data_IF_452714104133
#
_entry.id   IF_452714104133
#
_cell.length_a   1.000
_cell.length_b   1.000
_cell.length_c   1.000
_cell.angle_alpha   90.00
_cell.angle_beta   90.00
_cell.angle_gamma   90.00
#
_symmetry.space_group_name_H-M   'P 1'
#
loop_
_entity.id
_entity.type
_entity.pdbx_description
1 polymer ?
#
# COMPACT_ATOMS: atom_id res chain seq x y z
N UNK A 1 99.16 13.15 -11.88
CA UNK A 1 98.36 12.52 -12.11
C UNK A 1 97.39 11.61 -10.85
N UNK A 2 97.49 11.93 -10.44
CA UNK A 2 96.74 11.01 -8.91
C UNK A 2 95.57 12.13 -8.26
N UNK A 3 95.62 13.65 -8.25
CA UNK A 3 95.08 14.26 -7.68
C UNK A 3 93.80 14.39 -8.31
N UNK A 4 94.00 14.49 -9.63
CA UNK A 4 93.10 14.29 -10.92
C UNK A 4 91.93 13.33 -10.71
N UNK A 5 92.33 12.11 -10.72
CA UNK A 5 91.95 10.64 -10.17
C UNK A 5 90.80 10.65 -9.38
N UNK A 6 91.41 11.32 -7.78
CA UNK A 6 90.55 11.50 -6.67
C UNK A 6 89.20 12.40 -7.09
N UNK A 7 89.78 13.68 -8.11
CA UNK A 7 88.59 14.61 -8.04
C UNK A 7 87.65 14.09 -8.85
N UNK A 8 88.00 13.15 -9.91
CA UNK A 8 86.62 12.66 -10.79
C UNK A 8 86.40 11.39 -9.88
N UNK A 9 86.99 10.76 -9.55
CA UNK A 9 86.12 10.04 -8.75
C UNK A 9 85.22 10.28 -7.67
N UNK A 10 85.40 11.71 -7.10
CA UNK A 10 84.20 11.97 -6.29
C UNK A 10 82.86 12.78 -6.58
N UNK A 11 83.54 13.30 -7.63
CA UNK A 11 82.34 14.05 -8.67
C UNK A 11 81.43 12.97 -9.37
N UNK A 12 81.58 11.37 -9.36
CA UNK A 12 81.35 10.67 -10.16
C UNK A 12 80.20 10.34 -8.74
N UNK A 13 80.50 9.97 -7.68
CA UNK A 13 80.33 9.57 -6.42
C UNK A 13 78.89 10.52 -6.10
N UNK A 14 78.85 11.94 -6.22
CA UNK A 14 78.24 12.83 -5.80
C UNK A 14 77.21 12.58 -6.62
N UNK A 15 77.39 12.76 -8.08
CA UNK A 15 76.22 12.49 -8.72
C UNK A 15 75.78 10.98 -8.86
N UNK A 16 76.02 9.74 -8.39
CA UNK A 16 75.86 8.32 -8.36
C UNK A 16 74.78 8.72 -6.99
N UNK A 17 75.10 9.59 -6.09
CA UNK A 17 74.44 9.59 -5.20
C UNK A 17 73.34 10.46 -5.19
N UNK A 18 73.36 11.83 -6.01
CA UNK A 18 72.48 12.51 -6.79
C UNK A 18 71.13 11.75 -7.60
N UNK A 19 71.59 11.40 -8.48
CA UNK A 19 70.52 9.82 -9.02
C UNK A 19 69.77 8.87 -8.47
N UNK A 20 70.14 8.35 -7.34
CA UNK A 20 69.87 7.24 -6.34
C UNK A 20 68.70 7.76 -5.90
N UNK A 21 68.92 9.40 -5.39
CA UNK A 21 68.01 10.28 -4.20
C UNK A 21 66.82 10.59 -5.16
N UNK A 22 67.25 11.10 -6.41
CA UNK A 22 65.98 11.34 -7.36
C UNK A 22 65.08 10.56 -7.56
N UNK A 23 65.90 9.50 -7.91
CA UNK A 23 64.90 7.38 -8.30
C UNK A 23 64.17 7.56 -6.75
N UNK A 24 64.35 7.60 -5.69
CA UNK A 24 64.01 6.99 -4.11
C UNK A 24 62.66 8.18 -4.36
N UNK A 25 63.01 9.37 -4.46
CA UNK A 25 61.93 10.66 -4.37
C UNK A 25 60.56 10.13 -5.55
N UNK A 26 61.02 9.84 -6.94
CA UNK A 26 60.10 9.56 -7.69
C UNK A 26 59.46 8.08 -7.38
N UNK A 27 60.36 7.24 -6.53
CA UNK A 27 59.31 6.33 -5.98
C UNK A 27 58.45 6.27 -5.32
N UNK A 28 58.82 7.43 -4.20
CA UNK A 28 58.07 7.66 -3.31
C UNK A 28 56.56 8.71 -3.37
N UNK A 29 57.03 9.82 -4.52
CA UNK A 29 55.63 9.83 -5.19
C UNK A 29 54.97 9.12 -5.98
N UNK A 30 55.43 8.32 -6.96
CA UNK A 30 54.94 6.80 -7.35
C UNK A 30 53.71 6.42 -6.60
N UNK A 31 54.37 5.75 -5.72
CA UNK A 31 53.69 5.19 -4.38
C UNK A 31 52.44 5.79 -3.67
N UNK A 32 52.75 7.34 -2.98
CA UNK A 32 51.50 7.98 -2.90
C UNK A 32 50.35 8.53 -3.86
N UNK A 33 50.79 8.93 -5.45
CA UNK A 33 50.02 8.59 -6.46
C UNK A 33 49.05 7.23 -6.20
N UNK A 34 50.13 6.18 -6.69
CA UNK A 34 49.78 4.74 -6.63
C UNK A 34 48.16 4.64 -5.46
N UNK A 35 48.47 4.90 -4.81
CA UNK A 35 47.53 5.03 -3.03
C UNK A 35 46.59 5.53 -3.11
N UNK A 36 46.66 6.98 -3.51
CA UNK A 36 45.44 8.08 -3.38
C UNK A 36 44.38 7.75 -5.10
N UNK A 37 45.11 7.40 -6.16
CA UNK A 37 44.43 6.84 -7.09
C UNK A 37 43.75 4.91 -6.94
N UNK A 38 44.13 4.25 -6.02
CA UNK A 38 43.44 3.26 -5.65
C UNK A 38 42.15 3.79 -4.60
N UNK A 39 42.81 4.50 -3.43
CA UNK A 39 41.41 5.17 -3.03
C UNK A 39 40.54 5.71 -3.58
N UNK A 40 40.88 6.46 -4.75
CA UNK A 40 39.53 7.18 -5.69
C UNK A 40 39.02 5.68 -6.05
N UNK A 41 39.72 4.53 -6.67
CA UNK A 41 39.16 3.85 -7.47
C UNK A 41 38.14 3.14 -6.23
N UNK A 42 38.24 2.61 -4.83
CA UNK A 42 37.45 2.45 -3.71
C UNK A 42 36.19 3.32 -3.75
N UNK A 43 36.71 4.30 -3.63
CA UNK A 43 35.11 4.90 -3.14
C UNK A 43 34.26 5.09 -4.51
N UNK A 44 34.54 5.16 -5.60
CA UNK A 44 33.57 5.17 -6.86
C UNK A 44 33.36 3.57 -6.93
N UNK A 45 33.94 2.49 -6.40
CA UNK A 45 33.45 1.16 -6.59
C UNK A 45 32.56 1.13 -5.59
N UNK A 46 32.51 1.61 -4.28
CA UNK A 46 30.94 1.56 -3.05
C UNK A 46 30.56 2.50 -3.56
N UNK A 47 30.76 3.86 -4.34
CA UNK A 47 29.83 4.61 -4.89
C UNK A 47 28.65 4.15 -5.72
N UNK A 48 29.38 3.02 -6.82
CA UNK A 48 28.73 2.40 -7.82
C UNK A 48 27.66 1.49 -7.22
N UNK A 49 27.97 0.53 -6.17
CA UNK A 49 27.90 -0.49 -5.68
C UNK A 49 26.65 0.33 -4.58
N UNK A 50 26.54 1.72 -4.03
CA UNK A 50 25.18 1.95 -3.62
C UNK A 50 24.66 2.71 -4.25
N UNK A 51 24.95 3.07 -5.15
CA UNK A 51 23.81 3.71 -6.78
C UNK A 51 23.16 2.48 -7.34
N UNK A 52 24.00 0.98 -7.26
CA UNK A 52 22.94 0.16 -7.95
C UNK A 52 22.00 -0.09 -6.64
N UNK A 53 22.07 -0.21 -5.36
CA UNK A 53 21.78 -0.76 -4.24
C UNK A 53 20.36 0.16 -4.52
N UNK A 54 20.25 1.67 -4.45
CA UNK A 54 19.68 2.43 -4.35
C UNK A 54 18.51 2.65 -5.19
N UNK A 55 18.87 2.06 -6.96
CA UNK A 55 18.19 1.76 -7.95
C UNK A 55 17.30 0.33 -7.92
N UNK A 56 17.87 -0.42 -7.35
CA UNK A 56 17.17 -1.96 -7.21
C UNK A 56 15.89 -1.41 -5.92
N UNK A 57 16.17 -0.88 -4.77
CA UNK A 57 15.36 -0.59 -3.98
C UNK A 57 13.69 0.49 -4.29
N UNK A 58 14.16 1.72 -5.48
CA UNK A 58 13.55 1.97 -6.21
C UNK A 58 12.88 1.41 -7.30
N UNK A 59 13.26 0.45 -7.48
CA UNK A 59 12.48 -0.46 -8.26
C UNK A 59 11.24 -1.50 -7.45
N UNK A 60 11.62 -1.82 -6.43
CA UNK A 60 10.79 -2.48 -5.53
C UNK A 60 9.97 -1.43 -4.98
N UNK A 61 10.27 -0.36 -4.81
CA UNK A 61 9.10 0.57 -4.10
C UNK A 61 7.89 0.93 -5.17
N UNK A 62 8.67 1.08 -6.77
CA UNK A 62 7.67 1.09 -7.20
C UNK A 62 6.22 -0.22 -7.76
N UNK A 63 7.04 -1.29 -8.09
CA UNK A 63 6.16 -2.35 -7.81
C UNK A 63 5.21 -2.54 -6.81
N UNK A 64 5.68 -2.18 -5.19
CA UNK A 64 4.90 -2.02 -4.20
C UNK A 64 3.73 -0.69 -4.00
N UNK A 65 4.20 0.07 -4.61
CA UNK A 65 2.91 1.15 -5.10
C UNK A 65 2.28 0.59 -6.11
N UNK A 66 2.44 0.14 -7.23
CA UNK A 66 1.73 -0.59 -8.22
C UNK A 66 0.41 -1.15 -7.48
N UNK A 67 0.95 -2.06 -7.17
CA UNK A 67 0.32 -3.30 -5.93
C UNK A 67 -0.51 -2.48 -4.83
N UNK A 68 -0.06 -1.63 -4.25
CA UNK A 68 -1.41 -0.69 -3.46
C UNK A 68 -1.97 -0.32 -4.13
N UNK A 69 -1.97 0.70 -5.51
CA UNK A 69 -2.80 1.28 -6.33
C UNK A 69 -3.90 0.05 -6.67
N UNK A 70 -3.43 -1.02 -6.81
CA UNK A 70 -4.45 -2.38 -7.31
C UNK A 70 -5.56 -2.65 -6.36
N UNK A 71 -4.69 -3.02 -4.94
CA UNK A 71 -5.63 -3.00 -4.36
C UNK A 71 -6.97 -2.25 -3.72
N UNK A 72 -6.54 -0.95 -3.84
CA UNK A 72 -7.08 0.35 -3.45
C UNK A 72 -8.45 0.36 -3.91
N UNK A 73 -8.55 0.18 -5.51
CA UNK A 73 -9.29 0.37 -6.80
C UNK A 73 -10.16 -0.63 -6.66
N UNK A 74 -9.30 -2.21 -6.09
CA UNK A 74 -10.45 -3.34 -6.05
C UNK A 74 -11.61 -2.82 -4.75
N UNK A 75 -10.59 -2.45 -3.78
CA UNK A 75 -11.31 -2.41 -2.45
C UNK A 75 -12.60 -1.24 -2.19
N UNK A 76 -12.05 0.27 -3.26
CA UNK A 76 -13.31 0.56 -3.30
C UNK A 76 -14.23 0.11 -4.45
N UNK A 77 -13.92 -0.58 -5.25
CA UNK A 77 -15.26 -1.01 -6.16
C UNK A 77 -16.06 -2.19 -5.17
N UNK A 78 -15.81 -2.63 -4.25
CA UNK A 78 -15.72 -3.65 -3.36
C UNK A 78 -17.27 -3.03 -2.40
N UNK A 79 -16.53 -1.64 -1.72
CA UNK A 79 -17.25 -0.46 -1.16
C UNK A 79 -18.04 -0.57 -1.59
N UNK A 80 -17.98 -0.10 -3.24
CA UNK A 80 -19.34 0.46 -3.49
C UNK A 80 -20.56 -0.60 -3.53
N UNK A 81 -20.14 -1.68 -4.27
CA UNK A 81 -21.07 -2.80 -4.53
C UNK A 81 -22.11 -2.97 -2.59
N UNK A 82 -21.08 -2.96 -2.06
CA UNK A 82 -21.33 -2.88 -0.45
C UNK A 82 -22.59 -1.86 -0.38
N UNK A 83 -22.02 -0.93 -0.71
CA UNK A 83 -23.12 0.36 -0.18
C UNK A 83 -24.33 0.78 -0.86
N UNK A 84 -24.37 -0.25 -2.58
CA UNK A 84 -25.46 -0.31 -3.27
C UNK A 84 -26.02 -1.33 -2.52
N UNK A 85 -25.82 -2.57 -2.10
CA UNK A 85 -26.48 -3.36 -1.70
C UNK A 85 -27.26 -3.17 -0.71
N UNK A 86 -26.73 -2.22 0.75
CA UNK A 86 -27.27 -1.68 1.99
C UNK A 86 -28.17 -1.04 1.46
N UNK A 87 -28.09 -0.06 0.27
CA UNK A 87 -29.12 1.11 0.08
C UNK A 87 -30.21 0.17 -0.21
N UNK A 88 -30.34 -0.92 -1.28
CA UNK A 88 -31.38 -1.53 -2.10
C UNK A 88 -32.48 -2.57 -0.74
N UNK A 89 -31.24 -2.87 0.17
CA UNK A 89 -32.09 -3.53 1.46
C UNK A 89 -32.41 -2.68 2.94
N UNK A 90 -32.26 -1.10 2.57
CA UNK A 90 -32.78 -0.80 3.32
C UNK A 90 -34.20 -0.05 2.60
N UNK A 91 -34.09 0.01 1.30
CA UNK A 91 -35.00 0.16 0.34
C UNK A 91 -36.69 -0.53 0.57
N UNK A 92 -35.93 -1.73 0.50
CA UNK A 92 -36.73 -2.76 0.69
C UNK A 92 -37.50 -3.03 1.90
N UNK A 93 -36.38 -2.73 2.79
CA UNK A 93 -37.47 -3.38 4.32
C UNK A 93 -37.97 -2.02 4.94
N UNK A 94 -37.93 -0.39 4.08
CA UNK A 94 -38.55 0.50 4.20
C UNK A 94 -39.98 0.38 3.28
N UNK A 95 -40.23 -0.19 2.58
CA UNK A 95 -41.29 -0.49 1.61
C UNK A 95 -42.01 -1.80 2.72
N UNK A 96 -41.32 -2.63 3.07
CA UNK A 96 -42.04 -3.84 3.54
C UNK A 96 -42.34 -3.49 5.26
N UNK A 97 -41.87 -2.59 5.54
CA UNK A 97 -42.85 -2.02 7.06
C UNK A 97 -43.62 -0.60 6.65
N UNK A 98 -43.80 -0.24 5.84
CA UNK A 98 -45.13 -0.05 5.24
C UNK A 98 -46.21 -0.71 4.94
N UNK A 99 -45.95 -2.27 4.93
CA UNK A 99 -47.13 -3.41 4.92
C UNK A 99 -47.24 -4.32 5.60
N UNK A 100 -46.18 -3.96 6.26
CA UNK A 100 -46.14 -5.27 8.23
C UNK A 100 -47.31 -4.36 8.38
N UNK A 101 -48.25 -3.66 8.94
CA UNK A 101 -49.10 -3.88 9.43
C UNK A 101 -50.08 -4.33 9.16
N UNK A 102 -50.32 -4.81 7.92
CA UNK A 102 -51.67 -5.81 7.15
C UNK A 102 -51.25 -7.13 7.52
N UNK A 103 -49.93 -7.40 7.70
CA UNK A 103 -49.41 -8.99 8.00
C UNK A 103 -49.98 -9.40 8.86
N UNK A 104 -49.60 -8.36 10.21
CA UNK A 104 -50.44 -9.13 11.68
C UNK A 104 -51.61 -8.59 11.27
N UNK A 105 -52.40 -7.81 10.84
CA UNK A 105 -53.59 -8.33 10.88
C UNK A 105 -54.20 -9.33 10.14
N UNK A 106 -53.95 -9.87 8.98
CA UNK A 106 -54.32 -10.54 8.46
C UNK A 106 -54.01 -12.03 9.18
N UNK A 107 -52.80 -11.86 10.27
CA UNK A 107 -52.35 -13.13 11.14
C UNK A 107 -53.47 -13.21 12.66
N UNK A 108 -53.94 -12.06 12.83
CA UNK A 108 -54.84 -12.20 13.72
C UNK A 108 -56.36 -12.48 13.46
N UNK A 109 -56.96 -12.22 12.21
CA UNK A 109 -57.91 -12.54 11.29
C UNK A 109 -58.15 -13.79 11.43
N UNK A 110 -57.06 -14.52 11.11
CA UNK A 110 -57.05 -16.43 10.73
C UNK A 110 -56.98 -16.46 12.16
N UNK A 111 -56.75 -16.02 13.59
CA UNK A 111 -56.97 -16.67 14.45
C UNK A 111 -58.16 -16.37 15.02
N UNK A 112 -59.19 -15.74 14.47
CA UNK A 112 -60.51 -15.11 14.47
C UNK A 112 -60.35 -14.11 15.10
N UNK A 113 -59.63 -13.15 15.49
CA UNK A 113 -60.06 -11.97 15.81
C UNK A 113 -60.89 -11.19 15.49
N UNK A 114 -61.73 -10.59 16.21
CA UNK A 114 -63.22 -9.24 16.21
C UNK A 114 -62.39 -8.38 15.34
N UNK A 115 -63.31 -7.65 14.72
CA UNK A 115 -63.04 -6.18 13.91
C UNK A 115 -63.06 -5.42 14.99
N UNK A 116 -63.01 -5.19 16.17
CA UNK A 116 -62.98 -4.49 17.08
C UNK A 116 -61.50 -4.46 17.59
N UNK A 117 -60.98 -5.98 17.81
CA UNK A 117 -59.79 -6.39 18.41
C UNK A 117 -58.64 -6.46 17.64
N UNK A 118 -58.66 -6.15 16.32
CA UNK A 118 -58.04 -5.40 15.08
C UNK A 118 -57.91 -3.78 15.03
N UNK A 119 -59.14 -3.05 15.49
CA UNK A 119 -59.22 -1.94 15.64
C UNK A 119 -57.95 -1.51 17.18
N UNK A 120 -58.17 -2.37 18.32
CA UNK A 120 -57.56 -1.97 19.58
C UNK A 120 -56.05 -2.15 20.05
N UNK A 121 -56.11 -3.58 19.04
CA UNK A 121 -54.43 -4.03 18.96
C UNK A 121 -53.45 -2.82 17.98
N UNK A 122 -54.34 -2.96 16.80
CA UNK A 122 -53.39 -2.36 15.42
C UNK A 122 -53.52 -1.01 15.05
N UNK A 123 -54.61 -0.31 15.80
CA UNK A 123 -54.95 0.94 15.42
C UNK A 123 -55.50 1.37 13.88
N UNK A 124 -56.14 0.26 13.70
CA UNK A 124 -56.64 0.18 12.25
C UNK A 124 -57.84 1.02 12.05
N UNK A 125 -58.37 1.84 11.14
CA UNK A 125 -59.62 2.51 10.76
C UNK A 125 -60.92 1.45 11.09
N UNK A 126 -62.01 1.37 11.00
CA UNK A 126 -63.35 0.78 11.05
C UNK A 126 -62.71 0.22 10.29
N UNK A 127 -63.46 0.97 8.33
CA UNK A 127 -63.77 0.45 7.51
C UNK A 127 -62.41 -0.71 6.78
N UNK A 128 -61.24 -0.04 7.45
CA UNK A 128 -59.91 -1.32 6.62
C UNK A 128 -59.78 -2.29 7.75
N UNK A 129 -60.66 -2.55 8.84
CA UNK A 129 -61.01 -3.77 10.09
C UNK A 129 -61.48 -4.39 9.37
N UNK A 130 -62.54 -3.75 8.70
CA UNK A 130 -64.13 -4.99 8.34
C UNK A 130 -63.81 -5.23 6.73
N UNK A 131 -62.92 -4.93 5.93
CA UNK A 131 -62.93 -5.41 4.92
C UNK A 131 -61.77 -6.24 5.18
N UNK A 132 -60.94 -6.24 5.77
CA UNK A 132 -59.97 -7.49 6.20
C UNK A 132 -60.58 -8.55 7.02
N UNK A 133 -60.95 -8.53 7.58
CA UNK A 133 -61.97 -9.48 8.33
C UNK A 133 -62.66 -10.30 7.48
N UNK A 134 -63.54 -9.73 6.16
CA UNK A 134 -64.17 -9.56 4.96
C UNK A 134 -63.50 -10.75 4.38
N UNK A 135 -62.57 -9.71 3.94
CA UNK A 135 -61.76 -10.52 2.68
C UNK A 135 -60.76 -12.03 3.16
N UNK A 136 -60.32 -11.76 4.17
CA UNK A 136 -59.64 -12.98 4.69
C UNK A 136 -60.35 -13.78 5.82
N UNK A 137 -61.47 -13.43 6.22
CA UNK A 137 -62.18 -14.51 7.79
C UNK A 137 -62.57 -15.60 6.49
N UNK A 138 -63.52 -15.11 5.89
CA UNK A 138 -63.88 -16.69 5.06
C UNK A 138 -62.87 -17.48 4.67
N UNK A 139 -61.47 -17.24 4.34
CA UNK A 139 -60.67 -18.37 4.19
C UNK A 139 -59.98 -19.05 5.37
N UNK A 140 -60.30 -18.75 6.66
CA UNK A 140 -60.30 -19.36 7.85
C UNK A 140 -61.42 -20.54 8.63
N UNK A 141 -62.50 -19.79 8.17
CA UNK A 141 -63.55 -21.28 8.38
C UNK A 141 -64.18 -22.06 7.43
N UNK A 142 -63.49 -22.26 6.77
CA UNK A 142 -63.42 -23.46 6.09
C UNK A 142 -62.13 -24.45 6.25
#
# INVERSE_FOLDING_TARGET
MTIYWLAFASFALISFLGLIYLQNLIHRQERELVSLKREMRTLTGNLSAQCDTGSGMNRRLNIIEGDMRQWREQMDEFQQIQQEWQQEREQEQAQRSQEQPYGEAIYLVHQGASVQRLMDELGLSRSEAELLYRVHGIRAAA
#
